data_IF_674518103358
#
_entry.id   IF_674518103358
#
_cell.length_a   1.000
_cell.length_b   1.000
_cell.length_c   1.000
_cell.angle_alpha   90.00
_cell.angle_beta   90.00
_cell.angle_gamma   90.00
#
_symmetry.space_group_name_H-M   'P 1'
#
loop_
_entity.id
_entity.type
_entity.pdbx_description
1 polymer ?
#
# COMPACT_ATOMS: atom_id res chain seq x y z
N UNK A 1 -0.61 4.77 40.76
CA UNK A 1 -1.53 4.61 39.67
C UNK A 1 -0.84 4.17 38.09
N UNK A 2 -1.19 2.69 37.70
CA UNK A 2 -0.44 1.71 36.80
C UNK A 2 -1.53 2.18 36.12
N UNK A 3 -1.53 3.04 34.30
CA UNK A 3 -3.21 2.38 33.33
C UNK A 3 -2.81 1.30 32.69
N UNK A 4 -3.96 0.30 32.36
CA UNK A 4 -3.61 -0.93 31.97
C UNK A 4 -3.01 -0.45 30.33
N UNK A 5 -3.48 0.45 29.62
CA UNK A 5 -3.10 0.98 28.01
C UNK A 5 -1.23 1.40 28.12
N UNK A 6 -0.52 1.83 29.21
CA UNK A 6 0.40 1.53 29.29
C UNK A 6 1.26 0.22 28.78
N UNK A 7 0.67 -0.99 30.12
CA UNK A 7 1.04 -1.78 30.04
C UNK A 7 1.01 -3.04 28.99
N UNK A 8 -0.35 -2.37 27.95
CA UNK A 8 -0.95 -3.17 26.78
C UNK A 8 0.65 -3.29 25.58
N UNK A 9 1.35 -4.02 26.18
CA UNK A 9 2.69 -4.33 25.26
C UNK A 9 2.96 -5.89 24.39
N UNK A 10 1.18 -6.42 24.27
CA UNK A 10 0.74 -7.44 23.75
C UNK A 10 0.70 -6.91 22.10
N UNK A 11 1.33 -6.18 21.57
CA UNK A 11 1.56 -5.96 19.63
C UNK A 11 1.87 -7.38 19.55
N UNK A 12 1.16 -7.74 17.96
CA UNK A 12 0.95 -8.86 16.98
C UNK A 12 2.88 -8.43 16.86
N UNK A 13 2.98 -10.39 16.81
CA UNK A 13 4.57 -10.09 16.48
C UNK A 13 5.24 -9.79 14.95
N UNK A 14 6.25 -9.53 15.04
CA UNK A 14 6.71 -8.19 14.07
C UNK A 14 6.61 -8.60 12.57
N UNK A 15 6.84 -10.45 11.98
CA UNK A 15 6.07 -10.63 11.27
C UNK A 15 4.72 -10.61 10.80
N UNK A 16 3.95 -10.51 11.64
CA UNK A 16 2.46 -10.17 11.60
C UNK A 16 2.04 -8.95 11.38
N UNK A 17 2.53 -8.01 12.08
CA UNK A 17 2.76 -6.22 11.71
C UNK A 17 3.47 -6.20 10.27
N UNK A 18 4.42 -6.91 9.86
CA UNK A 18 4.92 -6.78 8.47
C UNK A 18 3.53 -7.01 7.78
N UNK A 19 2.82 -8.23 7.39
CA UNK A 19 2.01 -8.74 6.52
C UNK A 19 0.99 -8.31 6.73
N UNK A 20 0.35 -7.74 7.68
CA UNK A 20 -0.97 -6.78 7.67
C UNK A 20 -0.57 -5.40 6.87
N UNK A 21 0.63 -5.07 7.37
CA UNK A 21 0.84 -3.65 6.55
C UNK A 21 1.05 -3.98 4.93
N UNK A 22 1.98 -5.37 4.47
CA UNK A 22 1.69 -5.25 3.32
C UNK A 22 0.72 -5.54 2.52
N UNK A 23 -0.64 -6.42 3.44
CA UNK A 23 -2.05 -6.71 2.73
C UNK A 23 -2.34 -5.52 2.57
N UNK A 24 -2.53 -4.85 3.80
CA UNK A 24 -3.12 -3.07 3.80
C UNK A 24 -3.06 -2.33 2.48
N UNK A 25 -1.26 -2.20 2.03
CA UNK A 25 -0.82 -1.52 0.95
C UNK A 25 -1.10 -2.30 -0.55
N UNK A 26 -1.07 -3.25 -0.48
CA UNK A 26 -1.87 -4.15 -1.78
C UNK A 26 -3.02 -4.19 -2.27
N UNK A 27 -4.48 -4.07 -1.06
CA UNK A 27 -5.48 -3.78 -1.16
C UNK A 27 -5.22 -1.77 -1.65
N UNK A 28 -5.06 -0.77 -0.82
CA UNK A 28 -5.05 0.65 -1.36
C UNK A 28 -4.52 0.59 -2.43
N UNK A 29 -3.26 -0.05 -3.08
CA UNK A 29 -3.18 0.02 -4.27
C UNK A 29 -4.16 -0.24 -5.39
N UNK A 30 -4.56 -1.58 -5.15
CA UNK A 30 -5.96 -2.48 -5.68
C UNK A 30 -6.87 -0.72 -6.20
N UNK A 31 -6.83 -0.17 -4.86
CA UNK A 31 -8.42 0.61 -5.21
C UNK A 31 -8.04 1.91 -5.56
N UNK A 32 -6.75 1.99 -5.43
CA UNK A 32 -6.05 3.37 -6.22
C UNK A 32 -6.09 3.22 -7.72
N UNK A 33 -5.79 1.97 -8.25
CA UNK A 33 -6.25 1.15 -9.21
C UNK A 33 -7.38 1.31 -9.67
N UNK A 34 -7.86 0.76 -9.36
CA UNK A 34 -9.58 1.09 -9.96
C UNK A 34 -10.08 2.27 -10.15
N UNK A 35 -9.81 2.90 -8.92
CA UNK A 35 -10.40 4.03 -9.20
C UNK A 35 -9.81 5.39 -10.51
N UNK A 36 -8.51 4.92 -10.92
CA UNK A 36 -7.94 5.49 -11.87
C UNK A 36 -8.74 5.18 -13.03
N UNK A 37 -8.83 3.77 -13.16
CA UNK A 37 -9.55 3.30 -14.28
C UNK A 37 -10.91 3.37 -15.08
N UNK A 38 -11.70 3.84 -13.16
CA UNK A 38 -13.04 4.75 -13.61
C UNK A 38 -12.86 5.74 -14.32
N UNK A 39 -11.88 6.95 -13.59
CA UNK A 39 -11.44 8.32 -14.14
C UNK A 39 -10.88 8.28 -15.61
N UNK A 40 -10.83 7.34 -16.30
CA UNK A 40 -10.32 6.94 -17.94
C UNK A 40 -8.94 7.55 -17.85
N UNK A 41 -8.39 7.47 -16.22
CA UNK A 41 -6.61 7.35 -17.04
C UNK A 41 -6.48 6.36 -17.76
N UNK A 42 -5.51 6.49 -18.61
CA UNK A 42 -5.01 5.63 -19.23
C UNK A 42 -4.09 4.86 -18.33
N UNK A 43 -3.70 3.11 -18.62
CA UNK A 43 -2.85 2.46 -18.23
C UNK A 43 -1.88 2.83 -17.11
N UNK A 44 -0.52 3.28 -18.44
CA UNK A 44 0.79 4.16 -17.76
C UNK A 44 1.03 5.58 -16.80
N UNK A 45 -0.12 6.14 -17.54
CA UNK A 45 -0.48 7.64 -16.59
C UNK A 45 -0.69 7.10 -14.88
N UNK A 46 -1.56 6.23 -15.02
CA UNK A 46 -2.47 5.62 -13.40
C UNK A 46 -1.25 4.44 -13.10
N UNK A 47 -0.33 4.15 -13.43
CA UNK A 47 1.25 3.05 -13.07
C UNK A 47 1.83 4.39 -12.65
N UNK A 48 2.17 5.49 -13.61
CA UNK A 48 3.04 6.54 -13.17
C UNK A 48 2.78 7.27 -11.84
N UNK A 49 1.44 7.49 -11.68
CA UNK A 49 0.80 8.19 -10.58
C UNK A 49 0.70 7.11 -9.04
N UNK A 50 0.56 6.24 -9.01
CA UNK A 50 0.35 5.02 -8.28
C UNK A 50 1.92 4.93 -7.45
N UNK A 51 2.95 5.05 -8.53
CA UNK A 51 3.99 5.00 -8.43
C UNK A 51 4.78 6.27 -7.40
N UNK A 52 4.33 7.08 -8.27
CA UNK A 52 4.83 8.70 -7.39
C UNK A 52 4.48 8.70 -6.17
N UNK A 53 2.96 8.20 -5.85
CA UNK A 53 2.32 8.40 -4.89
C UNK A 53 3.43 7.66 -3.58
N UNK A 54 3.46 6.52 -4.14
CA UNK A 54 4.53 5.50 -2.67
C UNK A 54 5.61 6.05 -2.53
N UNK A 55 6.54 6.23 -3.59
CA UNK A 55 7.37 7.14 -3.24
C UNK A 55 7.57 8.48 -2.74
N UNK A 56 6.18 9.23 -2.48
CA UNK A 56 6.14 10.19 -1.39
C UNK A 56 5.85 9.49 -0.15
N UNK A 57 4.44 8.40 -0.03
CA UNK A 57 4.67 7.69 1.39
C UNK A 57 5.85 7.17 1.93
N UNK A 58 7.08 6.66 1.13
CA UNK A 58 8.22 5.92 1.83
C UNK A 58 9.39 7.09 1.39
N UNK A 59 8.94 8.44 1.49
CA UNK A 59 10.22 9.25 1.52
C UNK A 59 10.91 9.59 2.70
N UNK A 60 9.66 9.39 3.76
CA UNK A 60 10.49 9.72 5.10
C UNK A 60 10.20 8.67 6.06
N UNK A 61 11.03 7.69 6.72
CA UNK A 61 10.89 7.01 8.29
C UNK A 61 9.49 5.53 7.59
N UNK A 62 9.25 5.71 6.88
CA UNK A 62 8.04 4.65 6.35
C UNK A 62 8.79 3.12 6.14
N UNK A 63 9.96 3.06 5.86
CA UNK A 63 10.20 1.86 5.97
C UNK A 63 10.41 1.70 4.10
N UNK A 64 10.73 0.44 3.72
CA UNK A 64 11.21 -0.19 2.60
C UNK A 64 8.87 0.21 1.51
N UNK A 65 9.37 0.93 0.72
CA UNK A 65 8.16 0.54 0.09
C UNK A 65 7.68 -1.04 -0.92
N UNK A 66 6.79 -1.05 -1.33
CA UNK A 66 6.12 -2.07 -2.18
C UNK A 66 6.93 -2.12 -3.51
N UNK A 67 7.86 -2.80 -3.59
CA UNK A 67 8.13 -3.52 -5.56
C UNK A 67 7.45 -2.63 -6.12
N UNK A 68 8.33 -2.48 -7.74
CA UNK A 68 7.73 -1.93 -8.58
C UNK A 68 6.82 -2.85 -9.39
N UNK A 69 7.67 -3.99 -9.06
CA UNK A 69 6.57 -5.48 -10.04
C UNK A 69 5.15 -6.00 -9.19
N UNK A 70 5.47 -5.71 -8.01
CA UNK A 70 3.75 -5.47 -7.30
C UNK A 70 3.03 -4.52 -7.84
N UNK A 71 3.64 -3.00 -8.17
CA UNK A 71 2.73 -2.05 -8.48
C UNK A 71 2.39 -2.46 -10.24
N UNK A 72 3.13 -3.21 -10.94
CA UNK A 72 2.78 -3.17 -12.00
C UNK A 72 1.73 -4.27 -12.23
N UNK A 73 2.25 -5.49 -11.37
CA UNK A 73 0.85 -6.44 -11.31
C UNK A 73 -0.40 -6.20 -11.07
N UNK A 74 -0.68 -5.33 -9.94
CA UNK A 74 -2.08 -4.46 -8.97
C UNK A 74 -2.40 -3.54 -10.16
N UNK A 75 -2.05 -2.75 -10.97
CA UNK A 75 -2.32 -2.17 -11.96
C UNK A 75 -2.84 -2.75 -13.44
N UNK A 76 -2.12 -3.61 -13.37
CA UNK A 76 -2.27 -5.07 -14.85
C UNK A 76 -4.04 -5.75 -14.40
N UNK A 77 -3.84 -5.84 -12.98
CA UNK A 77 -4.88 -6.61 -12.86
C UNK A 77 -6.25 -5.71 -12.37
N UNK A 78 -6.12 -4.79 -12.31
CA UNK A 78 -7.36 -3.63 -12.32
C UNK A 78 -7.92 -3.16 -13.90
N UNK A 79 -6.65 -3.09 -14.31
CA UNK A 79 -7.15 -2.60 -15.73
C UNK A 79 -7.65 -3.62 -16.83
N UNK A 80 -7.14 -5.29 -16.33
CA UNK A 80 -8.28 -5.89 -17.67
C UNK A 80 -9.62 -6.59 -17.20
N UNK A 81 -10.14 -5.92 -16.05
CA UNK A 81 -11.16 -5.67 -15.87
C UNK A 81 -12.13 -4.71 -16.41
#
# INVERSE_FOLDING_TARGET
MSFDWIQNRGGLPAELRAARRDAMYRAELAERAALLRRLNYPRDVARRRIADNVAWDFEIGAGAPPPADVIDSIVAAAYAR
#
